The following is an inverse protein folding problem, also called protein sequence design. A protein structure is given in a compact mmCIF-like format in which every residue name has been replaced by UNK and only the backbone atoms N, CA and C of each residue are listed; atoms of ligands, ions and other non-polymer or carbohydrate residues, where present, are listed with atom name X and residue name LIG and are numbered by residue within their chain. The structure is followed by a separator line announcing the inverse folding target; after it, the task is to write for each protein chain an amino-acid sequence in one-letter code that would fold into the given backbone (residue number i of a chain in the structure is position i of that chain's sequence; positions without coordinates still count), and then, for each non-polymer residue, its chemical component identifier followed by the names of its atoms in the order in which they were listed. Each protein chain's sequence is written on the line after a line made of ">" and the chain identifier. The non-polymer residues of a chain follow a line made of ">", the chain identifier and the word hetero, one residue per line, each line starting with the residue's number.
data_IF_726247924212
#
_entry.id   IF_726247924212
#
_cell.length_a   1.000
_cell.length_b   1.000
_cell.length_c   1.000
_cell.angle_alpha   90.00
_cell.angle_beta   90.00
_cell.angle_gamma   90.00
#
_symmetry.space_group_name_H-M   'P 1'
#
loop_
_entity.id
_entity.type
_entity.pdbx_description
1 polymer ?
#
# COMPACT_ATOMS: atom_id res chain seq x y z
N UNK A 1 -54.84 47.22 -91.69
CA UNK A 1 -55.74 46.78 -91.06
C UNK A 1 -54.33 44.98 -90.85
N UNK A 2 -54.03 44.44 -92.24
CA UNK A 2 -53.53 42.87 -92.45
C UNK A 2 -51.88 43.28 -91.90
N UNK A 3 -51.09 44.65 -91.34
CA UNK A 3 -50.09 44.71 -90.76
C UNK A 3 -50.37 44.84 -89.45
N UNK A 4 -51.44 45.06 -88.99
CA UNK A 4 -51.52 45.18 -87.47
C UNK A 4 -51.81 43.61 -86.67
N UNK A 5 -52.31 42.72 -87.68
CA UNK A 5 -52.59 41.60 -87.64
C UNK A 5 -51.34 40.78 -87.39
N UNK A 6 -50.60 40.85 -88.43
CA UNK A 6 -49.12 40.52 -88.44
C UNK A 6 -48.08 40.38 -87.47
N UNK A 7 -47.96 41.63 -86.95
CA UNK A 7 -47.66 42.37 -86.01
C UNK A 7 -48.16 41.48 -84.69
N UNK A 8 -49.11 41.10 -84.35
CA UNK A 8 -50.22 40.55 -83.12
C UNK A 8 -49.71 39.58 -83.17
N UNK A 9 -49.42 38.36 -84.63
CA UNK A 9 -49.11 37.35 -84.33
C UNK A 9 -47.53 36.69 -84.19
N UNK A 10 -47.17 38.09 -84.60
CA UNK A 10 -45.32 38.07 -84.40
C UNK A 10 -45.10 38.49 -82.34
N UNK A 11 -45.90 39.06 -82.28
CA UNK A 11 -45.97 39.27 -80.83
C UNK A 11 -46.76 37.95 -80.04
N UNK A 12 -47.73 37.42 -80.37
CA UNK A 12 -48.13 36.12 -79.82
C UNK A 12 -47.03 34.70 -79.91
N UNK A 13 -46.45 34.74 -81.04
CA UNK A 13 -45.24 33.68 -80.68
C UNK A 13 -44.00 34.18 -80.20
N UNK A 14 -43.79 35.14 -79.63
CA UNK A 14 -43.06 35.92 -79.14
C UNK A 14 -43.38 35.63 -77.51
N UNK A 15 -44.38 36.15 -77.07
CA UNK A 15 -44.61 35.37 -75.78
C UNK A 15 -44.71 34.19 -75.60
N UNK A 16 -45.11 33.60 -76.70
CA UNK A 16 -45.47 31.87 -76.62
C UNK A 16 -43.75 31.07 -76.50
N UNK A 17 -42.83 32.13 -76.88
CA UNK A 17 -41.55 31.39 -76.76
C UNK A 17 -40.44 31.87 -75.73
N UNK A 18 -41.59 32.97 -74.82
CA UNK A 18 -40.66 33.55 -73.65
C UNK A 18 -41.38 32.71 -72.96
N UNK A 19 -42.67 32.40 -72.82
CA UNK A 19 -43.42 31.72 -71.47
C UNK A 19 -42.79 30.28 -71.52
N UNK A 20 -42.38 29.52 -72.97
CA UNK A 20 -41.43 28.32 -72.66
C UNK A 20 -40.44 28.69 -72.32
N UNK A 21 -39.68 29.04 -72.31
CA UNK A 21 -38.39 29.75 -72.09
C UNK A 21 -38.56 30.10 -70.25
N UNK A 22 -39.19 30.82 -70.14
CA UNK A 22 -39.87 30.69 -68.33
C UNK A 22 -40.17 29.39 -67.79
N UNK A 23 -40.86 28.74 -68.26
CA UNK A 23 -41.40 27.34 -67.64
C UNK A 23 -40.27 26.37 -67.68
N UNK A 24 -39.10 26.24 -68.73
CA UNK A 24 -37.71 25.58 -69.04
C UNK A 24 -36.78 26.10 -67.59
N UNK A 25 -36.58 27.40 -67.35
CA UNK A 25 -35.58 27.65 -66.27
C UNK A 25 -36.82 27.50 -64.77
N UNK A 26 -37.71 27.31 -64.40
CA UNK A 26 -38.28 26.95 -63.58
C UNK A 26 -38.25 25.77 -62.94
N UNK A 27 -38.34 24.71 -64.04
CA UNK A 27 -37.72 23.47 -64.18
C UNK A 27 -36.76 23.02 -63.37
N UNK A 28 -36.14 23.69 -64.49
CA UNK A 28 -34.22 23.60 -63.78
C UNK A 28 -34.13 23.99 -62.54
N UNK A 29 -34.46 25.26 -62.17
CA UNK A 29 -34.61 26.00 -60.32
C UNK A 29 -35.21 25.32 -59.75
N UNK A 30 -36.17 24.33 -60.41
CA UNK A 30 -36.69 23.07 -59.02
C UNK A 30 -36.31 22.38 -59.28
N UNK A 31 -35.55 21.81 -59.86
CA UNK A 31 -34.91 20.34 -60.24
C UNK A 31 -33.42 20.60 -59.16
N UNK A 32 -33.24 21.73 -59.12
CA UNK A 32 -31.35 22.17 -58.58
C UNK A 32 -32.26 22.61 -57.07
N UNK A 33 -33.05 22.79 -56.47
CA UNK A 33 -33.63 23.01 -55.67
C UNK A 33 -33.86 21.94 -54.61
N UNK A 34 -34.17 20.57 -55.44
CA UNK A 34 -34.41 19.20 -54.99
C UNK A 34 -33.54 18.76 -54.47
N UNK A 35 -32.41 19.02 -55.66
CA UNK A 35 -30.87 17.94 -55.35
C UNK A 35 -30.22 19.06 -54.53
N UNK A 36 -30.32 19.99 -54.33
CA UNK A 36 -29.46 20.69 -53.02
C UNK A 36 -30.50 20.36 -51.67
N UNK A 37 -31.56 20.04 -51.72
CA UNK A 37 -32.24 19.39 -50.70
C UNK A 37 -31.88 18.17 -50.07
N UNK A 38 -31.86 17.16 -51.38
CA UNK A 38 -31.53 15.76 -50.54
C UNK A 38 -29.87 15.85 -49.73
N UNK A 39 -29.30 16.80 -50.93
CA UNK A 39 -27.55 16.76 -50.43
C UNK A 39 -27.87 17.02 -49.00
N UNK A 40 -27.89 18.25 -48.68
CA UNK A 40 -28.08 19.24 -47.04
C UNK A 40 -29.04 17.84 -46.31
N UNK A 41 -29.79 17.06 -46.48
CA UNK A 41 -30.22 15.95 -45.62
C UNK A 41 -29.56 14.76 -45.59
N UNK A 42 -29.06 14.70 -46.46
CA UNK A 42 -27.72 13.63 -46.47
C UNK A 42 -26.71 14.13 -45.40
N UNK A 43 -26.39 15.34 -45.45
CA UNK A 43 -25.13 16.05 -44.96
C UNK A 43 -25.79 16.15 -43.28
N UNK A 44 -26.83 16.27 -42.98
CA UNK A 44 -27.54 16.26 -41.70
C UNK A 44 -27.96 14.85 -41.02
N UNK A 45 -27.89 13.80 -41.64
CA UNK A 45 -28.22 12.65 -41.28
C UNK A 45 -26.74 11.58 -40.86
N UNK A 46 -25.25 12.32 -41.86
CA UNK A 46 -24.29 12.41 -41.37
C UNK A 46 -23.79 12.95 -40.26
N UNK A 47 -24.17 14.28 -40.29
CA UNK A 47 -23.62 14.86 -39.19
C UNK A 47 -24.38 14.23 -37.17
N UNK A 48 -25.94 14.03 -37.64
CA UNK A 48 -26.55 13.51 -36.72
C UNK A 48 -25.68 12.15 -36.32
N UNK A 49 -25.40 11.27 -36.87
CA UNK A 49 -24.85 10.20 -36.58
C UNK A 49 -23.14 10.25 -36.08
N UNK A 50 -22.44 11.04 -36.55
CA UNK A 50 -21.25 11.58 -36.29
C UNK A 50 -20.81 12.12 -34.59
N UNK A 51 -22.19 12.97 -34.36
CA UNK A 51 -22.38 13.75 -33.19
C UNK A 51 -23.28 12.56 -32.15
N UNK A 52 -23.72 11.17 -32.48
CA UNK A 52 -24.25 10.59 -31.70
C UNK A 52 -23.22 9.30 -31.42
N UNK A 53 -22.41 9.50 -32.24
CA UNK A 53 -21.32 8.29 -32.01
C UNK A 53 -20.21 8.89 -31.05
N UNK A 54 -19.37 10.13 -31.34
CA UNK A 54 -18.73 11.21 -30.35
C UNK A 54 -19.78 11.75 -28.91
N UNK A 55 -20.86 11.87 -28.87
CA UNK A 55 -21.58 11.31 -27.78
C UNK A 55 -20.81 9.98 -26.85
N UNK A 56 -21.47 8.80 -27.49
CA UNK A 56 -20.97 7.59 -27.26
C UNK A 56 -19.87 7.08 -26.94
N UNK A 57 -18.64 7.66 -27.73
CA UNK A 57 -17.87 7.70 -27.40
C UNK A 57 -16.93 8.68 -25.68
N UNK A 58 -17.46 9.67 -26.07
CA UNK A 58 -17.74 10.68 -24.56
C UNK A 58 -17.65 9.73 -23.53
N UNK A 59 -19.11 9.48 -23.24
CA UNK A 59 -19.66 8.92 -21.75
C UNK A 59 -18.62 7.34 -21.86
N UNK A 60 -18.20 7.00 -22.78
CA UNK A 60 -17.17 5.75 -22.41
C UNK A 60 -16.09 5.88 -22.20
N UNK A 61 -15.53 7.06 -22.33
CA UNK A 61 -14.24 7.73 -21.65
C UNK A 61 -14.26 8.42 -20.25
N UNK A 62 -15.44 8.92 -19.93
CA UNK A 62 -16.01 9.08 -18.73
C UNK A 62 -16.25 8.34 -17.96
N UNK A 63 -16.53 7.21 -18.25
CA UNK A 63 -16.80 6.59 -17.44
C UNK A 63 -15.96 5.63 -16.99
N UNK A 64 -14.49 5.09 -18.34
CA UNK A 64 -12.84 4.96 -18.11
C UNK A 64 -12.68 5.52 -17.15
N UNK A 65 -12.78 6.95 -17.22
CA UNK A 65 -11.83 7.59 -16.00
C UNK A 65 -11.88 7.91 -14.99
N UNK A 66 -13.57 7.57 -14.34
CA UNK A 66 -14.10 7.42 -13.27
C UNK A 66 -13.38 6.55 -12.37
N UNK A 67 -13.29 5.21 -13.28
CA UNK A 67 -12.65 3.73 -13.13
C UNK A 67 -11.32 4.34 -12.47
N UNK A 68 -10.22 4.57 -13.77
CA UNK A 68 -9.16 5.15 -13.08
C UNK A 68 -8.87 6.12 -12.00
N UNK A 69 -9.66 6.77 -11.77
CA UNK A 69 -9.54 7.71 -10.53
C UNK A 69 -10.24 6.95 -9.19
N UNK A 70 -10.74 5.95 -8.96
CA UNK A 70 -11.54 5.28 -8.16
C UNK A 70 -10.09 4.61 -7.79
N UNK A 71 -9.64 3.76 -8.54
CA UNK A 71 -8.94 2.93 -8.85
C UNK A 71 -7.45 3.52 -8.08
N UNK A 72 -6.87 5.07 -8.53
CA UNK A 72 -6.11 5.83 -7.85
C UNK A 72 -6.00 5.87 -6.83
N UNK A 73 -7.55 6.32 -6.36
CA UNK A 73 -7.78 6.54 -5.06
C UNK A 73 -7.51 5.43 -4.02
N UNK A 74 -8.22 4.04 -4.41
CA UNK A 74 -7.71 3.18 -3.84
C UNK A 74 -6.20 2.89 -3.73
N UNK A 75 -5.59 2.96 -4.71
CA UNK A 75 -3.98 2.67 -4.60
C UNK A 75 -3.23 3.38 -3.72
N UNK A 76 -3.39 4.82 -3.82
CA UNK A 76 -2.78 5.95 -2.70
C UNK A 76 -3.32 5.30 -1.12
N UNK A 77 -4.83 4.54 -0.69
CA UNK A 77 -4.87 4.67 0.73
C UNK A 77 -4.10 3.14 1.23
N UNK A 78 -3.99 2.61 0.05
CA UNK A 78 -3.12 1.51 0.33
C UNK A 78 -1.61 1.93 0.51
N UNK A 79 -0.83 2.75 -0.11
CA UNK A 79 -0.09 3.12 0.28
C UNK A 79 0.29 3.87 1.52
N UNK A 80 -0.78 4.87 2.02
CA UNK A 80 -0.80 5.38 2.89
C UNK A 80 -0.69 4.37 4.41
N UNK A 81 -1.77 2.98 3.94
CA UNK A 81 -1.29 2.11 5.23
C UNK A 81 0.09 1.59 4.96
N UNK A 82 0.82 1.23 4.01
CA UNK A 82 2.23 0.52 4.09
C UNK A 82 3.19 1.64 4.51
N UNK A 83 3.10 3.20 4.50
CA UNK A 83 3.55 3.63 5.07
C UNK A 83 3.58 4.00 6.53
N UNK A 84 2.46 4.03 7.14
CA UNK A 84 2.34 3.46 8.59
C UNK A 84 2.81 2.07 8.93
N UNK A 85 2.77 1.29 8.15
CA UNK A 85 2.86 -0.21 8.95
C UNK A 85 4.49 -0.46 8.89
N UNK A 86 5.46 0.54 7.57
CA UNK A 86 6.90 1.08 7.43
C UNK A 86 7.35 1.65 8.45
N UNK A 87 6.58 2.55 9.36
CA UNK A 87 7.16 3.46 10.24
C UNK A 87 7.03 2.46 11.80
N UNK A 88 6.15 1.99 11.67
CA UNK A 88 6.09 0.69 12.95
C UNK A 88 6.98 0.23 12.76
N UNK A 89 7.32 -0.60 12.07
CA UNK A 89 8.34 -1.73 11.15
C UNK A 89 9.53 -1.01 11.70
N UNK A 90 10.40 0.21 11.53
CA UNK A 90 10.95 0.95 11.84
C UNK A 90 11.65 0.87 13.38
N UNK A 91 10.19 1.25 14.17
CA UNK A 91 10.41 1.93 15.46
C UNK A 91 10.41 0.20 16.46
N UNK A 92 9.69 -0.44 15.78
CA UNK A 92 10.37 -1.80 16.19
C UNK A 92 11.31 -2.33 16.19
N UNK A 93 12.04 -2.22 15.08
CA UNK A 93 13.00 -2.31 14.50
C UNK A 93 14.49 -1.24 15.88
N UNK A 94 14.54 -0.54 15.81
CA UNK A 94 15.28 0.67 16.71
C UNK A 94 15.02 0.06 17.73
N UNK A 95 13.86 0.13 18.57
CA UNK A 95 13.78 -0.96 19.84
C UNK A 95 14.81 -2.31 19.87
N UNK A 96 14.61 -2.96 19.08
CA UNK A 96 15.13 -4.53 18.95
C UNK A 96 16.46 -4.39 18.77
N UNK A 97 16.86 -3.25 17.97
CA UNK A 97 18.42 -3.04 18.23
C UNK A 97 19.32 -2.29 19.42
N UNK A 98 18.27 -1.32 20.25
CA UNK A 98 18.50 -1.07 21.46
C UNK A 98 18.96 -1.87 22.32
N UNK A 99 18.08 -3.11 22.37
CA UNK A 99 18.08 -4.37 23.38
C UNK A 99 18.84 -5.22 23.25
N UNK A 100 18.88 -5.33 21.59
CA UNK A 100 20.37 -6.27 21.07
C UNK A 100 22.10 -5.33 22.04
N UNK A 101 21.65 -4.06 21.90
CA UNK A 101 22.75 -3.24 22.03
C UNK A 101 23.09 -3.41 23.55
N UNK A 102 22.27 -3.29 24.50
CA UNK A 102 22.11 -3.40 26.16
C UNK A 102 22.58 -5.21 26.40
N UNK A 103 22.31 -6.15 25.25
CA UNK A 103 22.56 -7.76 25.65
C UNK A 103 23.83 -7.31 25.43
N UNK A 104 24.42 -7.09 24.35
CA UNK A 104 26.06 -7.33 24.11
C UNK A 104 27.08 -6.67 25.43
N UNK A 105 26.52 -5.23 25.88
CA UNK A 105 27.00 -4.41 25.94
C UNK A 105 27.24 -5.04 27.72
N UNK A 106 26.07 -5.99 28.32
CA UNK A 106 25.72 -6.64 29.44
C UNK A 106 27.01 -7.50 29.83
N UNK A 107 27.14 -8.53 28.58
CA UNK A 107 27.69 -9.89 28.42
C UNK A 107 29.01 -8.90 28.05
N UNK A 108 29.43 -8.01 27.76
CA UNK A 108 31.18 -7.48 27.41
C UNK A 108 31.23 -7.38 29.24
N UNK A 109 30.54 -6.63 29.70
CA UNK A 109 30.12 -5.75 31.20
C UNK A 109 31.07 -7.46 32.25
N UNK A 110 29.83 -8.18 32.03
CA UNK A 110 29.60 -9.29 32.76
C UNK A 110 31.27 -10.11 32.02
N UNK A 111 31.48 -10.07 31.30
CA UNK A 111 33.17 -11.13 30.55
C UNK A 111 33.96 -10.27 31.33
N UNK A 112 34.33 -8.75 31.17
CA UNK A 112 35.17 -8.44 32.04
C UNK A 112 35.40 -8.22 33.77
N UNK A 113 34.00 -8.46 34.34
CA UNK A 113 33.83 -9.00 35.89
C UNK A 113 34.85 -10.06 36.08
N UNK A 114 33.98 -11.13 35.37
CA UNK A 114 34.59 -12.69 35.27
C UNK A 114 36.00 -12.63 35.20
N UNK A 115 36.66 -11.71 34.20
CA UNK A 115 37.64 -11.76 33.95
C UNK A 115 38.78 -11.38 35.39
N UNK A 116 38.26 -10.32 35.48
CA UNK A 116 38.87 -9.24 37.01
C UNK A 116 39.22 -10.96 38.27
N UNK A 117 37.54 -11.56 38.11
CA UNK A 117 37.76 -12.44 39.26
C UNK A 117 37.77 -13.69 38.80
N UNK A 118 38.81 -14.10 37.52
CA UNK A 118 39.36 -15.31 36.86
C UNK A 118 40.44 -15.72 38.38
N UNK A 119 40.82 -15.10 39.29
CA UNK A 119 41.41 -15.72 40.75
C UNK A 119 40.61 -16.10 41.73
N UNK A 120 39.00 -15.96 41.68
CA UNK A 120 37.99 -16.76 41.93
C UNK A 120 37.29 -17.54 41.55
N UNK A 121 37.00 -17.87 40.08
CA UNK A 121 36.33 -18.62 39.34
C UNK A 121 37.41 -20.07 39.51
N UNK A 122 38.31 -20.33 40.52
CA UNK A 122 38.59 -21.86 40.65
C UNK A 122 37.84 -22.69 41.21
N UNK A 123 37.86 -23.64 40.74
CA UNK A 123 37.23 -25.14 41.56
C UNK A 123 37.55 -24.66 43.02
N UNK A 124 36.37 -24.61 43.96
CA UNK A 124 37.17 -24.77 45.66
C UNK A 124 37.46 -25.94 45.23
N UNK A 125 38.45 -26.00 45.65
CA UNK A 125 39.62 -26.85 46.37
C UNK A 125 39.00 -27.18 47.82
N UNK A 126 38.81 -28.72 47.84
CA UNK A 126 38.61 -28.93 49.31
C UNK A 126 39.38 -28.53 50.32
N UNK A 127 39.01 -27.87 50.94
CA UNK A 127 39.63 -26.98 52.24
C UNK A 127 40.84 -28.48 53.10
N UNK A 128 41.51 -27.55 53.79
CA UNK A 128 42.66 -28.77 54.18
C UNK A 128 41.85 -29.73 55.22
N UNK A 129 42.12 -30.53 55.00
CA UNK A 129 40.93 -32.08 55.58
C UNK A 129 41.92 -31.75 57.15
N UNK A 130 41.77 -30.79 58.18
CA UNK A 130 42.36 -31.25 59.20
C UNK A 130 42.44 -32.74 59.95
N UNK A 131 43.43 -32.94 60.79
CA UNK A 131 44.06 -34.53 61.34
C UNK A 131 42.56 -35.00 61.26
N UNK A 132 42.47 -35.80 60.76
CA UNK A 132 41.21 -37.38 60.92
C UNK A 132 41.51 -37.92 62.06
N UNK A 133 40.13 -37.40 62.99
CA UNK A 133 40.40 -37.83 64.22
C UNK A 133 40.46 -39.61 63.88
N UNK A 134 41.11 -40.44 64.56
CA UNK A 134 40.83 -41.62 64.21
C UNK A 134 40.12 -42.43 65.61
N UNK A 135 39.15 -42.50 65.76
CA UNK A 135 38.40 -43.44 66.15
C UNK A 135 38.45 -44.68 66.34
N UNK A 136 38.04 -45.84 67.31
CA UNK A 136 37.93 -47.33 68.00
C UNK A 136 37.07 -47.89 66.24
N UNK A 137 36.50 -47.03 65.44
CA UNK A 137 35.83 -47.43 64.58
C UNK A 137 35.69 -47.43 62.80
N UNK A 138 36.93 -46.79 62.81
CA UNK A 138 37.64 -46.26 61.69
C UNK A 138 37.87 -44.50 61.42
N UNK A 139 38.22 -44.32 60.34
CA UNK A 139 39.09 -43.11 60.32
C UNK A 139 37.70 -41.67 59.99
N UNK A 140 37.38 -40.76 60.88
CA UNK A 140 36.14 -40.08 60.83
C UNK A 140 34.93 -40.66 60.99
N UNK A 141 34.73 -41.88 61.70
CA UNK A 141 33.67 -42.60 62.42
C UNK A 141 32.92 -42.00 63.51
N UNK A 142 31.87 -41.56 63.94
CA UNK A 142 31.15 -41.14 64.53
C UNK A 142 29.77 -42.10 65.20
N UNK A 143 29.79 -41.95 66.27
CA UNK A 143 28.23 -42.23 66.41
C UNK A 143 26.97 -41.36 67.09
N UNK A 144 25.90 -42.25 66.76
CA UNK A 144 24.94 -41.36 66.35
C UNK A 144 24.40 -40.43 67.21
N UNK A 145 24.95 -40.60 68.61
CA UNK A 145 25.18 -39.39 69.93
C UNK A 145 25.97 -38.50 69.60
N UNK A 146 27.43 -38.90 69.41
CA UNK A 146 28.32 -37.76 69.27
C UNK A 146 27.66 -36.86 67.70
N UNK A 147 26.98 -37.62 67.04
CA UNK A 147 26.67 -36.21 65.89
C UNK A 147 25.87 -35.87 66.27
N UNK A 148 25.12 -35.90 67.30
CA UNK A 148 23.67 -35.12 67.96
C UNK A 148 24.29 -33.67 68.96
N UNK A 149 24.97 -34.29 69.56
CA UNK A 149 25.66 -33.08 70.19
C UNK A 149 26.96 -32.36 69.59
N UNK A 150 27.11 -32.53 68.40
CA UNK A 150 27.95 -31.69 67.59
C UNK A 150 27.02 -30.72 66.82
N UNK A 151 25.74 -31.05 66.16
CA UNK A 151 24.31 -30.84 66.33
C UNK A 151 24.15 -29.75 66.79
N UNK A 152 23.90 -29.62 68.49
CA UNK A 152 23.80 -28.62 68.73
C UNK A 152 24.65 -27.61 69.44
N UNK A 153 25.68 -28.51 69.35
CA UNK A 153 26.66 -27.00 69.43
C UNK A 153 26.89 -25.77 68.33
N UNK A 154 26.84 -26.57 66.96
CA UNK A 154 26.70 -25.83 65.76
C UNK A 154 25.47 -25.17 65.67
N UNK A 155 24.21 -25.55 66.32
CA UNK A 155 23.48 -24.66 66.35
C UNK A 155 23.26 -23.41 67.73
N UNK A 156 24.27 -23.92 68.28
CA UNK A 156 24.26 -22.48 69.63
C UNK A 156 25.54 -21.37 68.74
N UNK A 157 26.29 -22.06 68.02
CA UNK A 157 27.34 -21.16 67.60
C UNK A 157 26.23 -20.50 66.65
N UNK A 158 25.41 -20.67 65.76
CA UNK A 158 24.82 -20.21 64.77
C UNK A 158 24.27 -19.26 65.02
N UNK A 159 23.25 -19.36 66.69
CA UNK A 159 22.33 -18.37 66.88
C UNK A 159 23.14 -17.17 67.59
N UNK A 160 24.51 -17.83 68.32
CA UNK A 160 25.43 -16.67 68.99
C UNK A 160 25.75 -15.63 67.95
N UNK A 161 26.27 -15.87 66.88
CA UNK A 161 26.57 -14.81 65.42
C UNK A 161 25.51 -14.35 64.74
N UNK A 162 24.39 -14.52 64.99
CA UNK A 162 23.06 -14.14 64.95
C UNK A 162 22.90 -13.21 65.39
N UNK A 163 23.18 -13.10 67.09
CA UNK A 163 22.79 -12.41 68.48
C UNK A 163 23.68 -11.20 68.35
N UNK A 164 25.44 -11.52 67.82
CA UNK A 164 26.51 -10.17 68.08
C UNK A 164 26.32 -9.68 66.50
N UNK A 165 24.97 -9.54 65.64
CA UNK A 165 24.82 -8.57 64.53
C UNK A 165 23.88 -7.57 64.52
#
# INVERSE_FOLDING_TARGET
>A
MYHRLEDALEDERQARQDEETMRKLQTRLLEEESAKRAELEQIHLQQQRAISQTQAEKQELESERLAKETALQAAMLQLESLERERHGALEQYEEVRMKLEQAANKTKSWKDKVAKHEGLVRLIQPGDKGPQRMTNWGPAAFTDTELDLRKKSWQERKNHNQSAQ
#
